data_IF_351376911690
#
_entry.id   IF_351376911690
#
_cell.length_a   1.000
_cell.length_b   1.000
_cell.length_c   1.000
_cell.angle_alpha   90.00
_cell.angle_beta   90.00
_cell.angle_gamma   90.00
#
_symmetry.space_group_name_H-M   'P 1'
#
loop_
_entity.id
_entity.type
_entity.pdbx_description
1 polymer ?
#
# COMPACT_ATOMS: atom_id res chain seq x y z
N UNK A 1 -25.33 35.50 21.42
CA UNK A 1 -24.52 35.85 20.03
C UNK A 1 -24.63 34.07 20.21
N UNK A 2 -25.69 33.80 18.67
CA UNK A 2 -25.43 32.63 18.57
C UNK A 2 -24.15 32.25 17.11
N UNK A 3 -23.03 31.87 17.61
CA UNK A 3 -22.56 31.00 16.55
C UNK A 3 -22.81 29.47 15.69
N UNK A 4 -23.00 29.92 14.67
CA UNK A 4 -23.15 28.56 13.61
C UNK A 4 -22.47 27.44 14.32
N UNK A 5 -22.32 26.97 14.70
CA UNK A 5 -21.29 25.57 15.39
C UNK A 5 -21.03 25.37 13.63
N UNK A 6 -19.68 25.56 12.63
CA UNK A 6 -19.13 24.96 11.67
C UNK A 6 -19.65 23.23 11.45
N UNK A 7 -20.31 22.80 10.36
CA UNK A 7 -20.01 21.41 10.33
C UNK A 7 -18.77 21.25 10.24
N UNK A 8 -18.19 20.19 10.81
CA UNK A 8 -16.96 19.45 10.56
C UNK A 8 -16.65 18.46 8.99
N UNK A 9 -15.76 19.20 8.70
CA UNK A 9 -15.55 18.97 7.08
C UNK A 9 -14.45 17.44 6.86
N UNK A 10 -15.01 16.67 6.56
CA UNK A 10 -13.91 15.64 6.43
C UNK A 10 -12.88 16.03 5.36
N UNK A 11 -11.96 16.13 5.97
CA UNK A 11 -10.56 16.43 4.41
C UNK A 11 -9.71 15.14 4.62
N UNK A 12 -9.42 14.63 3.00
CA UNK A 12 -8.60 13.64 2.45
C UNK A 12 -7.43 14.04 1.73
N UNK A 13 -6.35 13.88 2.27
CA UNK A 13 -5.03 14.14 1.39
C UNK A 13 -4.81 12.79 0.48
N UNK A 14 -5.86 12.69 -0.73
CA UNK A 14 -5.24 11.78 -1.89
C UNK A 14 -4.19 11.68 -2.48
N UNK A 15 -3.61 10.97 -2.59
CA UNK A 15 -2.35 10.83 -3.49
C UNK A 15 -3.14 9.96 -4.68
N UNK A 16 -3.84 10.65 -5.92
CA UNK A 16 -4.50 10.46 -7.19
C UNK A 16 -3.56 9.38 -7.74
N UNK A 17 -2.23 9.71 -8.52
CA UNK A 17 -1.67 9.11 -9.24
C UNK A 17 -1.22 7.98 -8.51
N UNK A 18 -0.45 7.53 -7.34
CA UNK A 18 -0.81 6.30 -7.43
C UNK A 18 -1.68 5.80 -6.61
N UNK A 19 -2.64 5.95 -6.03
CA UNK A 19 -3.87 5.37 -6.41
C UNK A 19 -4.21 4.77 -7.42
N UNK A 20 -4.68 5.56 -8.38
CA UNK A 20 -4.76 5.06 -9.95
C UNK A 20 -4.02 3.75 -10.71
N UNK A 21 -2.11 4.25 -10.35
CA UNK A 21 -1.34 3.04 -10.61
C UNK A 21 -1.60 1.84 -10.25
N UNK A 22 -1.55 1.80 -8.85
CA UNK A 22 -1.34 0.74 -7.69
C UNK A 22 -3.13 -0.34 -8.42
N UNK A 23 -4.04 0.68 -8.54
CA UNK A 23 -5.28 -0.23 -9.24
C UNK A 23 -4.82 -0.86 -10.61
N UNK A 24 -3.78 -0.65 -11.34
CA UNK A 24 -3.55 -1.74 -12.38
C UNK A 24 -2.65 -3.31 -12.00
N UNK A 25 -1.99 -3.12 -10.95
CA UNK A 25 -1.38 -4.06 -10.31
C UNK A 25 -2.27 -5.07 -9.76
N UNK A 26 -4.01 -4.68 -9.57
CA UNK A 26 -4.47 -6.11 -8.32
C UNK A 26 -4.16 -6.88 -8.85
N UNK A 27 -3.84 -8.02 -8.17
CA UNK A 27 -4.16 -9.50 -8.45
C UNK A 27 -2.55 -9.80 -8.36
N UNK A 28 -1.41 -8.61 -8.58
CA UNK A 28 -0.18 -9.10 -8.67
C UNK A 28 0.60 -9.67 -8.02
N UNK A 29 1.57 -10.33 -7.67
CA UNK A 29 2.80 -10.39 -6.74
C UNK A 29 3.60 -8.95 -6.66
N UNK A 30 3.59 -8.52 -5.48
CA UNK A 30 4.13 -6.95 -5.48
C UNK A 30 5.49 -6.99 -4.11
N UNK A 31 6.22 -6.17 -4.20
CA UNK A 31 7.39 -5.83 -3.43
C UNK A 31 6.40 -4.55 -2.69
N UNK A 32 5.98 -4.09 -1.59
CA UNK A 32 5.81 -2.70 -1.10
C UNK A 32 6.76 -2.83 0.18
N UNK A 33 7.63 -1.72 0.00
CA UNK A 33 8.61 -0.85 0.47
C UNK A 33 7.94 0.01 1.49
N UNK A 34 7.91 -0.10 2.98
CA UNK A 34 7.27 0.74 3.89
C UNK A 34 8.59 1.67 4.34
N UNK A 35 7.80 2.61 4.84
CA UNK A 35 9.03 3.76 5.77
C UNK A 35 9.95 2.46 7.17
N UNK A 36 9.47 1.43 7.15
CA UNK A 36 9.78 0.52 8.31
C UNK A 36 10.62 -0.70 8.00
N UNK A 37 10.39 -1.37 6.87
CA UNK A 37 10.60 -2.69 6.03
C UNK A 37 9.66 -2.77 4.69
N UNK A 38 9.91 -3.97 3.66
CA UNK A 38 9.28 -4.32 2.60
C UNK A 38 8.56 -5.45 3.03
N UNK A 39 7.20 -5.80 2.51
CA UNK A 39 6.51 -6.80 2.14
C UNK A 39 6.21 -7.33 0.85
N UNK A 40 6.77 -8.80 1.00
CA UNK A 40 5.99 -9.13 -0.48
C UNK A 40 4.94 -9.78 -0.69
N UNK A 41 3.30 -9.66 -1.06
CA UNK A 41 2.67 -9.94 -1.58
C UNK A 41 1.58 -10.02 -2.28
N UNK A 42 0.59 -10.64 -2.24
CA UNK A 42 -0.81 -9.89 -3.78
C UNK A 42 -1.20 -9.18 -3.39
N UNK A 43 -1.21 -8.19 -4.37
CA UNK A 43 -2.10 -6.82 -3.70
C UNK A 43 -4.05 -7.49 -4.33
N UNK A 44 -4.27 -6.81 -3.50
CA UNK A 44 -5.63 -7.37 -3.13
C UNK A 44 -6.91 -6.36 -3.43
N UNK A 45 -6.62 -5.16 -3.38
CA UNK A 45 -7.09 -4.17 -3.45
C UNK A 45 -6.53 -2.77 -3.04
N UNK A 46 -7.18 -1.76 -3.41
CA UNK A 46 -6.43 -0.03 -3.08
C UNK A 46 -7.67 0.57 -2.58
N UNK A 47 -7.25 1.16 -2.03
CA UNK A 47 -8.10 2.39 -1.56
C UNK A 47 -7.59 3.76 -1.49
N UNK A 48 -7.90 5.25 -1.21
CA UNK A 48 -7.50 6.44 -1.64
C UNK A 48 -6.72 6.33 -0.56
N UNK A 49 -6.28 5.59 0.42
CA UNK A 49 -6.06 5.90 1.79
C UNK A 49 -5.15 4.95 2.46
N UNK A 50 -5.24 4.10 2.03
CA UNK A 50 -4.54 2.60 2.27
C UNK A 50 -4.68 1.26 0.73
N UNK A 51 -3.54 0.44 0.82
CA UNK A 51 -3.55 -0.86 0.11
C UNK A 51 -4.01 -1.84 0.92
N UNK A 52 -4.59 -3.10 0.16
CA UNK A 52 -4.41 -4.21 0.83
C UNK A 52 -3.86 -5.41 0.33
N UNK A 53 -2.91 -6.16 0.71
CA UNK A 53 -2.04 -7.11 0.85
C UNK A 53 -2.20 -8.07 1.45
N UNK A 54 -2.25 -9.29 0.79
CA UNK A 54 -1.94 -10.70 1.42
C UNK A 54 -0.49 -11.33 1.41
N UNK A 55 -0.26 -12.04 2.18
CA UNK A 55 1.09 -12.32 2.58
C UNK A 55 1.60 -13.31 3.57
N UNK A 56 1.88 -14.03 3.71
CA UNK A 56 2.20 -14.96 5.23
C UNK A 56 0.91 -15.28 5.29
N UNK A 57 -0.35 -15.86 4.92
CA UNK A 57 -1.62 -15.95 5.11
C UNK A 57 -2.20 -15.39 6.02
N UNK A 58 -1.83 -14.13 6.26
CA UNK A 58 -2.52 -13.03 6.46
C UNK A 58 -2.51 -11.79 5.60
N UNK A 59 -3.63 -10.71 6.04
CA UNK A 59 -3.90 -9.85 5.57
C UNK A 59 -3.78 -8.69 6.25
N UNK A 60 -2.65 -7.81 5.38
CA UNK A 60 -2.39 -6.12 5.62
C UNK A 60 -2.99 -5.24 5.13
N UNK A 61 -3.51 -4.09 5.98
CA UNK A 61 -3.78 -3.24 5.20
C UNK A 61 -3.19 -2.12 5.42
N UNK A 62 -2.02 -1.55 4.83
CA UNK A 62 -0.86 -0.32 4.48
C UNK A 62 -1.66 0.67 4.12
N UNK A 63 -1.48 1.88 5.21
CA UNK A 63 -1.75 3.32 4.74
C UNK A 63 -0.79 3.86 3.64
N UNK A 64 -1.12 4.09 2.60
CA UNK A 64 -0.09 4.84 1.28
C UNK A 64 0.48 6.04 2.11
N UNK A 65 0.36 6.43 2.57
CA UNK A 65 1.13 7.33 3.82
C UNK A 65 2.54 6.83 4.02
N UNK A 66 2.44 5.72 4.37
CA UNK A 66 3.35 4.93 4.89
C UNK A 66 4.51 4.14 3.59
N UNK A 67 3.72 4.11 2.33
CA UNK A 67 4.21 3.13 1.02
C UNK A 67 5.56 4.43 0.79
N UNK A 68 6.86 3.85 0.25
CA UNK A 68 7.68 4.84 0.02
C UNK A 68 7.84 4.13 -1.81
N UNK A 69 7.95 2.75 -2.09
CA UNK A 69 7.76 2.44 -3.50
C UNK A 69 6.97 1.20 -3.38
N UNK A 70 6.32 1.01 -4.56
CA UNK A 70 5.55 0.00 -4.81
C UNK A 70 6.55 -0.92 -6.08
N UNK A 71 6.59 -2.04 -6.59
CA UNK A 71 7.49 -2.80 -7.63
C UNK A 71 6.75 -4.59 -7.61
N UNK A 72 6.39 -4.91 -9.05
CA UNK A 72 6.07 -5.76 -9.49
C UNK A 72 7.27 -7.29 -8.54
N UNK A 73 7.01 -7.99 -7.82
CA UNK A 73 7.49 -8.95 -7.35
C UNK A 73 8.06 -9.80 -8.51
N UNK A 74 9.51 -9.94 -8.78
CA UNK A 74 9.95 -10.79 -9.80
C UNK A 74 9.41 -12.41 -9.55
N UNK A 75 8.51 -12.86 -10.60
CA UNK A 75 8.74 -14.58 -10.95
C UNK A 75 9.74 -14.76 -11.02
N UNK A 76 10.58 -15.05 -10.48
CA UNK A 76 11.82 -15.64 -10.60
C UNK A 76 11.19 -17.13 -10.96
N UNK A 77 11.79 -17.80 -11.28
CA UNK A 77 11.59 -19.81 -11.20
C UNK A 77 12.75 -20.15 -10.05
N UNK A 78 11.44 -20.18 -9.18
CA UNK A 78 12.02 -20.54 -7.61
C UNK A 78 12.67 -19.76 -6.46
N UNK A 79 10.98 -19.44 -6.07
CA UNK A 79 10.59 -19.42 -5.08
C UNK A 79 11.13 -18.80 -3.90
N UNK A 80 12.09 -17.84 -3.72
CA UNK A 80 12.87 -16.99 -2.58
C UNK A 80 12.82 -15.39 -2.97
N UNK A 81 12.35 -14.65 -2.39
CA UNK A 81 12.59 -13.35 -2.69
C UNK A 81 14.33 -13.07 -1.69
N UNK A 82 15.29 -13.19 -2.32
CA UNK A 82 16.42 -12.92 -0.93
C UNK A 82 16.22 -11.66 -0.50
N UNK A 83 15.73 -11.61 0.98
CA UNK A 83 15.45 -10.18 1.48
C UNK A 83 16.70 -9.79 1.98
N UNK A 84 17.00 -8.08 1.52
CA UNK A 84 18.07 -7.56 1.87
C UNK A 84 18.62 -7.25 2.89
N UNK A 85 19.75 -7.65 3.33
CA UNK A 85 20.04 -7.75 4.70
C UNK A 85 20.33 -6.32 4.80
N UNK A 86 19.60 -6.04 6.12
CA UNK A 86 20.60 -4.25 6.11
C UNK A 86 21.87 -4.27 6.52
N UNK A 87 22.50 -3.41 5.96
CA UNK A 87 24.27 -3.37 6.62
C UNK A 87 24.49 -2.46 7.25
#
# INVERSE_FOLDING_TARGET
MNQPYASPQLVSLIDPYVYHALQSLLGQQVVVETTRNSLLGTLRDVKPDHLVLTAHQKVYYIRLAQVVSVHLGDVGKGGAYRGVSED
#
